data_IF_234482081286
#
_entry.id   IF_234482081286
#
_cell.length_a   1.000
_cell.length_b   1.000
_cell.length_c   1.000
_cell.angle_alpha   90.00
_cell.angle_beta   90.00
_cell.angle_gamma   90.00
#
_symmetry.space_group_name_H-M   'P 1'
#
loop_
_entity.id
_entity.type
_entity.pdbx_description
1 polymer ?
#
# COMPACT_ATOMS: atom_id res chain seq x y z
N UNK A 1 -20.40 11.88 6.71
CA UNK A 1 -19.39 11.88 7.87
C UNK A 1 -18.06 11.27 7.96
N UNK A 2 -17.25 12.12 8.87
CA UNK A 2 -15.78 11.78 8.88
C UNK A 2 -16.07 10.18 9.62
N UNK A 3 -15.45 9.57 9.43
CA UNK A 3 -15.02 7.98 10.23
C UNK A 3 -13.91 8.54 11.35
N UNK A 4 -14.76 8.43 12.78
CA UNK A 4 -13.76 8.97 13.91
C UNK A 4 -13.14 7.10 13.94
N UNK A 5 -11.70 6.82 13.97
CA UNK A 5 -11.19 5.57 14.74
C UNK A 5 -10.11 5.35 15.22
N UNK A 6 -10.56 5.04 16.69
CA UNK A 6 -8.95 5.12 17.33
C UNK A 6 -8.20 4.04 16.63
N UNK A 7 -6.59 4.24 16.37
CA UNK A 7 -5.71 3.50 16.43
C UNK A 7 -4.10 3.74 17.37
N UNK A 8 -4.07 2.34 17.91
CA UNK A 8 -2.62 2.22 18.22
C UNK A 8 -1.76 1.83 17.46
N UNK A 9 -0.07 2.37 17.59
CA UNK A 9 0.37 1.61 17.10
C UNK A 9 2.07 1.77 18.37
N UNK A 10 2.31 0.71 18.12
CA UNK A 10 3.52 0.72 19.30
C UNK A 10 4.53 -0.17 18.25
N UNK A 11 5.92 0.18 18.16
CA UNK A 11 7.25 -0.39 17.66
C UNK A 11 8.32 0.04 18.73
N UNK A 12 8.46 -0.88 19.18
CA UNK A 12 9.88 -1.52 20.24
C UNK A 12 10.98 -2.21 19.17
N UNK A 13 11.85 -1.52 19.56
CA UNK A 13 13.82 -1.77 18.50
C UNK A 13 14.50 -2.02 19.45
N UNK A 14 15.45 -3.09 19.76
CA UNK A 14 16.62 -3.26 20.00
C UNK A 14 17.74 -2.85 18.85
N UNK A 15 18.56 -2.13 18.87
CA UNK A 15 19.56 -1.98 17.60
C UNK A 15 20.61 -2.37 18.54
N UNK A 16 21.79 -2.97 17.21
CA UNK A 16 23.05 -2.75 17.88
C UNK A 16 23.36 -1.61 18.25
N UNK A 17 25.09 -1.64 18.74
CA UNK A 17 26.00 -0.54 18.53
C UNK A 17 26.23 0.51 17.06
N UNK A 18 25.74 0.02 16.07
CA UNK A 18 26.07 0.63 14.87
C UNK A 18 24.55 1.08 14.29
N UNK A 19 23.57 0.87 15.51
CA UNK A 19 22.07 1.38 14.98
C UNK A 19 21.38 0.56 14.04
N UNK A 20 22.03 -0.62 13.70
CA UNK A 20 21.26 -2.01 12.70
C UNK A 20 20.68 -2.38 13.68
N UNK A 21 18.87 -2.62 13.39
CA UNK A 21 18.15 -3.53 13.70
C UNK A 21 18.67 -5.40 14.32
N UNK A 22 18.65 -5.43 15.29
CA UNK A 22 18.87 -6.60 16.77
C UNK A 22 17.41 -7.77 16.83
N UNK A 23 16.50 -6.51 17.19
CA UNK A 23 15.27 -7.36 16.88
C UNK A 23 13.85 -5.95 16.96
N UNK A 24 12.76 -6.59 16.89
CA UNK A 24 11.73 -5.46 16.98
C UNK A 24 10.77 -6.04 17.85
N UNK A 25 9.74 -5.51 17.80
CA UNK A 25 8.40 -6.01 18.37
C UNK A 25 7.29 -4.99 17.56
N UNK A 26 6.53 -5.25 16.98
CA UNK A 26 5.44 -4.34 16.37
C UNK A 26 4.07 -4.47 16.74
N UNK A 27 3.25 -3.66 16.68
CA UNK A 27 1.80 -4.04 17.10
C UNK A 27 1.18 -3.03 17.06
N UNK A 28 -0.59 -3.25 15.73
CA UNK A 28 -0.92 -2.35 15.44
C UNK A 28 -2.31 -2.72 15.83
N UNK A 29 -3.41 -1.42 16.14
CA UNK A 29 -4.91 -2.38 16.54
C UNK A 29 -5.44 -1.33 16.34
N UNK A 30 -6.69 -1.51 16.01
CA UNK A 30 -7.67 -0.39 15.65
C UNK A 30 -9.33 -1.15 15.23
N UNK A 31 -9.94 -0.78 16.52
CA UNK A 31 -11.11 -1.78 16.27
C UNK A 31 -11.28 -3.23 16.53
N UNK A 32 -11.70 -4.25 15.72
CA UNK A 32 -11.24 -5.09 15.75
C UNK A 32 -10.37 -5.93 15.62
N UNK A 33 -9.58 -4.84 14.63
CA UNK A 33 -8.42 -5.71 13.95
C UNK A 33 -7.38 -5.38 15.06
N UNK A 34 -6.46 -6.35 14.83
CA UNK A 34 -5.01 -6.52 16.04
C UNK A 34 -4.02 -7.39 14.90
N UNK A 35 -2.98 -6.52 14.89
CA UNK A 35 -1.68 -7.40 13.94
C UNK A 35 -0.29 -6.99 14.84
N UNK A 36 0.39 -8.30 15.29
CA UNK A 36 1.68 -7.97 15.83
C UNK A 36 2.84 -8.33 14.87
N UNK A 37 3.83 -8.02 14.99
CA UNK A 37 5.10 -8.86 14.68
C UNK A 37 6.33 -9.02 15.30
N UNK A 38 6.59 -10.09 15.50
CA UNK A 38 8.65 -9.95 16.16
C UNK A 38 9.62 -10.32 14.98
N UNK A 39 10.58 -10.05 15.66
CA UNK A 39 11.47 -9.94 14.67
C UNK A 39 12.88 -10.51 15.33
N UNK A 40 13.93 -11.12 14.73
CA UNK A 40 15.62 -10.63 15.31
C UNK A 40 16.08 -11.43 14.00
N UNK A 41 16.99 -10.43 14.43
CA UNK A 41 18.20 -10.59 12.99
C UNK A 41 19.30 -11.71 13.56
N UNK A 42 19.35 -12.83 12.61
CA UNK A 42 20.84 -13.48 13.20
C UNK A 42 21.53 -14.10 11.89
N UNK A 43 22.85 -13.18 12.06
CA UNK A 43 23.32 -12.99 10.64
C UNK A 43 23.05 -12.68 9.25
N UNK A 44 22.50 -13.16 8.15
CA UNK A 44 21.51 -12.72 7.43
C UNK A 44 20.74 -12.77 7.16
N UNK A 45 20.14 -13.24 8.11
CA UNK A 45 18.13 -13.45 8.08
C UNK A 45 17.58 -12.60 8.84
N UNK A 46 16.48 -12.37 8.73
CA UNK A 46 15.36 -11.68 9.54
C UNK A 46 14.44 -12.62 9.80
N UNK A 47 14.29 -13.40 10.91
CA UNK A 47 13.60 -14.31 11.28
C UNK A 47 11.88 -13.60 11.90
N UNK A 48 10.57 -13.52 11.45
CA UNK A 48 10.01 -13.10 11.90
C UNK A 48 8.45 -13.96 12.57
N UNK A 49 8.21 -13.04 13.50
CA UNK A 49 6.62 -14.30 13.94
C UNK A 49 5.34 -13.25 14.09
N UNK A 50 4.71 -13.51 12.72
CA UNK A 50 3.76 -12.64 12.75
C UNK A 50 2.18 -12.94 13.97
N UNK A 51 1.34 -12.06 13.95
CA UNK A 51 -0.20 -12.82 14.69
C UNK A 51 -1.11 -11.83 14.52
N UNK A 52 -2.31 -12.40 13.85
CA UNK A 52 -3.23 -11.83 13.53
C UNK A 52 -4.49 -13.03 13.51
N UNK A 53 -5.71 -12.45 14.62
CA UNK A 53 -6.99 -12.65 14.43
C UNK A 53 -6.65 -14.84 14.63
N UNK A 54 -5.86 -14.36 16.02
CA UNK A 54 -5.63 -15.88 15.97
C UNK A 54 -4.45 -17.31 15.22
N UNK A 55 -4.21 -16.33 14.10
CA UNK A 55 -2.97 -16.85 13.29
C UNK A 55 -1.76 -16.55 13.68
N UNK A 56 -1.09 -17.60 13.89
CA UNK A 56 0.57 -16.99 14.15
C UNK A 56 1.18 -17.89 12.00
N UNK A 57 2.48 -17.12 12.27
CA UNK A 57 2.93 -17.18 10.98
C UNK A 57 4.87 -17.03 11.32
N UNK A 58 5.33 -17.52 11.09
CA UNK A 58 6.97 -17.78 11.15
C UNK A 58 7.20 -17.52 9.67
N UNK A 59 8.22 -16.26 9.36
CA UNK A 59 8.59 -15.87 7.75
C UNK A 59 10.58 -15.40 8.09
N UNK A 60 10.92 -16.39 7.20
CA UNK A 60 12.36 -15.79 7.15
C UNK A 60 12.77 -14.63 5.85
N UNK A 61 13.13 -13.99 6.42
CA UNK A 61 13.54 -12.78 5.26
C UNK A 61 15.46 -12.71 5.37
N UNK A 62 15.79 -12.92 3.45
CA UNK A 62 17.03 -12.57 3.92
C UNK A 62 17.50 -11.06 3.45
N UNK A 63 18.52 -11.19 4.47
CA UNK A 63 19.38 -9.46 4.43
C UNK A 63 20.29 -9.55 3.39
N UNK A 64 20.41 -8.98 2.58
CA UNK A 64 21.42 -8.14 1.83
C UNK A 64 22.41 -7.49 2.18
N UNK A 65 22.21 -6.51 2.82
CA UNK A 65 22.46 -5.12 3.89
C UNK A 65 22.37 -5.42 4.77
N UNK A 66 23.15 -4.19 6.03
CA UNK A 66 22.59 -3.62 7.10
C UNK A 66 21.36 -3.56 7.06
N UNK A 67 21.01 -3.78 8.13
CA UNK A 67 18.94 -3.58 8.12
C UNK A 67 18.74 -2.98 9.14
N UNK A 68 18.05 -1.78 9.22
CA UNK A 68 17.59 -0.46 9.73
C UNK A 68 16.37 -0.33 9.99
N UNK A 69 15.55 -0.02 11.41
CA UNK A 69 14.38 0.54 11.08
C UNK A 69 14.13 2.25 11.14
N UNK A 70 12.87 2.31 10.89
CA UNK A 70 12.72 3.67 10.66
C UNK A 70 13.27 4.83 11.73
N UNK A 71 12.38 4.54 13.03
CA UNK A 71 12.80 5.09 14.42
C UNK A 71 14.43 4.93 14.54
N UNK A 72 14.96 4.58 14.27
CA UNK A 72 16.67 4.35 14.43
C UNK A 72 17.62 5.67 13.48
N UNK A 73 17.08 5.61 12.45
CA UNK A 73 17.66 6.12 11.06
C UNK A 73 18.00 7.61 12.06
N UNK A 74 17.51 8.41 12.36
CA UNK A 74 17.91 10.01 12.38
C UNK A 74 19.01 9.73 13.98
N UNK A 75 18.69 9.12 14.54
CA UNK A 75 20.00 8.77 15.21
C UNK A 75 21.41 8.23 14.52
N UNK A 76 21.16 7.11 14.14
CA UNK A 76 21.81 6.83 13.00
C UNK A 76 23.13 7.78 12.36
N UNK A 77 22.45 8.67 12.02
CA UNK A 77 22.98 9.65 11.28
C UNK A 77 23.61 10.84 12.07
N UNK A 78 22.45 11.10 13.10
CA UNK A 78 23.43 12.36 13.97
C UNK A 78 24.61 11.17 14.44
N UNK A 79 24.77 10.29 14.93
CA UNK A 79 26.11 9.46 15.35
C UNK A 79 27.36 9.56 14.50
N UNK A 80 26.59 9.65 13.37
CA UNK A 80 27.90 10.11 11.84
C UNK A 80 28.32 11.05 12.13
N UNK A 81 27.72 12.43 12.89
CA UNK A 81 28.22 13.77 12.18
C UNK A 81 27.99 14.12 10.96
N UNK A 82 26.80 14.97 11.06
CA UNK A 82 26.50 15.75 10.16
C UNK A 82 27.10 17.04 9.19
N UNK A 83 27.02 17.13 8.66
CA UNK A 83 27.13 18.63 7.51
C UNK A 83 27.02 18.80 6.55
N UNK A 84 26.06 19.76 6.17
CA UNK A 84 25.64 20.13 5.33
C UNK A 84 25.81 20.05 3.79
N UNK A 85 24.77 19.11 2.99
CA UNK A 85 24.98 18.09 1.81
C UNK A 85 25.78 16.76 2.15
N UNK A 86 25.71 16.47 2.95
CA UNK A 86 25.74 14.95 3.19
C UNK A 86 24.54 14.10 2.76
N UNK A 87 25.00 12.80 2.48
CA UNK A 87 23.51 11.89 1.94
C UNK A 87 23.96 10.42 2.40
N UNK A 88 23.30 10.35 3.53
CA UNK A 88 23.14 8.77 3.62
C UNK A 88 21.91 7.95 3.52
N UNK A 89 22.04 6.58 2.79
CA UNK A 89 21.49 5.22 2.52
C UNK A 89 21.33 4.34 3.34
N UNK A 90 20.03 3.87 4.09
CA UNK A 90 19.66 3.11 5.01
C UNK A 90 18.95 2.29 4.35
N UNK A 91 19.07 0.62 4.25
CA UNK A 91 18.26 -0.17 4.01
C UNK A 91 17.37 -0.31 5.05
N UNK A 92 15.77 0.35 4.86
CA UNK A 92 14.69 0.08 6.20
C UNK A 92 14.24 -1.47 6.14
N UNK A 93 13.77 -1.90 7.28
CA UNK A 93 12.28 -2.94 7.35
C UNK A 93 11.38 -2.39 7.91
N UNK A 94 10.65 -2.50 7.33
CA UNK A 94 9.21 -2.05 7.43
C UNK A 94 8.42 -3.20 7.93
N UNK A 95 7.49 -3.57 9.41
CA UNK A 95 6.93 -4.09 9.80
C UNK A 95 5.79 -4.28 9.04
N UNK A 96 5.15 -3.04 8.77
CA UNK A 96 3.94 -2.89 8.42
C UNK A 96 3.26 -3.86 6.55
N UNK A 97 4.52 -3.44 6.19
CA UNK A 97 4.68 -4.06 4.65
C UNK A 97 5.47 -5.65 4.27
N UNK A 98 6.03 -6.17 5.93
CA UNK A 98 7.49 -6.73 5.78
C UNK A 98 8.06 -6.66 4.45
N UNK A 99 8.59 -5.38 4.12
CA UNK A 99 9.39 -5.23 2.99
C UNK A 99 10.75 -4.55 3.37
N UNK A 100 12.16 -4.55 3.09
CA UNK A 100 13.20 -3.86 3.02
C UNK A 100 13.09 -2.94 1.41
N UNK A 101 13.52 -1.53 2.04
CA UNK A 101 13.69 -0.82 1.38
C UNK A 101 14.45 0.57 1.31
N UNK A 102 15.53 1.16 0.42
CA UNK A 102 16.32 2.35 1.03
C UNK A 102 15.38 3.03 1.47
N UNK A 103 15.68 4.10 2.48
CA UNK A 103 15.86 5.41 2.52
C UNK A 103 17.28 6.35 2.56
N UNK A 104 17.03 7.78 1.74
CA UNK A 104 17.69 7.94 1.84
C UNK A 104 17.42 9.20 2.82
N UNK A 105 18.41 9.57 3.27
CA UNK A 105 18.83 11.18 4.00
C UNK A 105 19.62 11.97 3.63
N UNK A 106 19.24 13.34 3.00
CA UNK A 106 19.59 14.20 2.78
C UNK A 106 19.84 15.53 3.94
N UNK A 107 21.26 15.98 4.14
CA UNK A 107 21.31 17.00 5.31
C UNK A 107 21.23 18.23 4.61
N UNK A 108 20.42 19.22 5.16
CA UNK A 108 20.10 20.28 4.57
C UNK A 108 20.60 21.38 4.41
N UNK A 109 20.67 21.16 5.75
CA UNK A 109 21.78 22.61 6.48
C UNK A 109 21.03 23.14 7.99
N UNK A 110 21.27 23.93 8.81
CA UNK A 110 20.95 24.58 10.08
C UNK A 110 20.20 25.83 9.87
N UNK A 111 19.14 25.71 10.49
CA UNK A 111 17.91 26.98 10.32
C UNK A 111 17.30 26.62 12.05
N UNK A 112 17.22 28.29 12.29
CA UNK A 112 16.37 28.21 13.48
C UNK A 112 14.75 27.89 13.27
N UNK A 113 13.99 27.10 14.13
CA UNK A 113 12.55 26.78 14.21
C UNK A 113 11.61 27.61 15.98
N UNK A 114 10.59 27.82 15.41
CA UNK A 114 10.28 27.61 16.66
C UNK A 114 9.61 26.63 17.09
N UNK A 115 9.84 25.96 18.34
CA UNK A 115 9.83 24.91 19.27
C UNK A 115 9.19 24.76 20.68
N UNK A 116 7.59 24.96 20.99
CA UNK A 116 7.32 25.10 23.02
C UNK A 116 7.24 26.77 23.33
N UNK A 117 7.51 27.72 21.79
CA UNK A 117 7.34 29.25 22.19
C UNK A 117 9.51 29.69 22.27
N UNK A 118 9.87 28.97 21.84
CA UNK A 118 11.26 28.79 22.28
C UNK A 118 12.23 29.16 20.89
N UNK A 119 12.94 29.54 20.16
CA UNK A 119 13.94 29.75 19.23
C UNK A 119 14.86 28.88 19.25
N UNK A 120 15.42 27.72 18.74
CA UNK A 120 15.74 26.69 18.60
C UNK A 120 16.78 26.35 17.13
N UNK A 121 18.57 26.19 17.27
CA UNK A 121 18.77 25.91 16.33
C UNK A 121 18.46 24.72 16.22
N UNK A 122 18.49 24.11 14.41
CA UNK A 122 18.17 22.38 14.25
C UNK A 122 18.95 22.16 13.05
N UNK A 123 19.17 21.25 12.79
CA UNK A 123 19.69 20.52 11.32
C UNK A 123 18.32 19.92 11.07
N UNK A 124 18.28 20.71 9.54
CA UNK A 124 17.11 20.00 8.64
C UNK A 124 17.87 18.76 7.69
N UNK A 125 16.97 17.65 7.70
CA UNK A 125 16.91 16.71 7.07
C UNK A 125 15.76 16.38 6.11
N UNK A 126 16.36 15.98 4.77
CA UNK A 126 15.09 15.52 4.20
C UNK A 126 15.21 13.86 4.17
N UNK A 127 14.18 13.17 4.24
CA UNK A 127 14.14 11.81 4.18
C UNK A 127 13.28 11.32 2.89
N UNK A 128 13.80 10.93 1.83
CA UNK A 128 13.49 10.14 0.62
C UNK A 128 13.20 8.80 0.68
N UNK A 129 11.44 8.53 0.61
CA UNK A 129 11.48 6.89 0.78
C UNK A 129 10.66 6.68 -0.79
N UNK A 130 10.95 5.76 -1.38
CA UNK A 130 10.12 6.03 -3.11
C UNK A 130 9.80 6.86 -3.27
N UNK A 131 10.29 7.77 -3.61
CA UNK A 131 9.97 9.07 -4.13
C UNK A 131 8.88 10.78 -3.30
N UNK A 132 8.38 9.57 -1.99
CA UNK A 132 7.84 10.58 -0.90
C UNK A 132 8.84 11.56 -0.29
N UNK A 133 8.78 12.46 0.34
CA UNK A 133 9.83 13.34 0.50
C UNK A 133 8.97 14.02 1.94
N UNK A 134 9.74 13.62 3.06
CA UNK A 134 9.82 13.71 4.33
C UNK A 134 10.19 15.07 4.72
N UNK A 135 10.56 16.20 5.41
CA UNK A 135 11.21 17.01 6.45
C UNK A 135 11.36 16.91 7.55
N UNK A 136 12.91 16.74 8.74
CA UNK A 136 13.09 16.48 9.92
C UNK A 136 13.71 17.44 10.47
N UNK A 137 13.61 18.16 11.59
CA UNK A 137 15.06 19.13 12.13
C UNK A 137 14.89 18.21 13.75
N UNK A 138 16.32 18.36 13.68
CA UNK A 138 17.33 17.63 14.66
C UNK A 138 18.17 18.58 15.39
N UNK A 139 17.70 18.98 16.48
CA UNK A 139 18.87 19.64 17.46
C UNK A 139 19.48 19.44 17.89
N UNK A 140 20.05 20.22 18.72
CA UNK A 140 21.61 19.89 19.57
C UNK A 140 21.85 18.29 19.87
N UNK A 141 20.82 18.14 21.03
CA UNK A 141 21.27 16.65 21.77
C UNK A 141 20.44 15.29 20.71
N UNK A 142 20.55 15.64 19.30
CA UNK A 142 20.03 14.50 18.65
C UNK A 142 18.70 14.33 18.44
N UNK A 143 17.53 14.98 19.37
CA UNK A 143 16.40 14.83 19.21
C UNK A 143 14.93 15.18 18.20
N UNK A 144 14.37 14.29 17.67
CA UNK A 144 13.44 15.04 16.87
C UNK A 144 12.69 16.55 16.99
N UNK A 145 12.77 17.79 16.69
CA UNK A 145 12.08 18.78 16.99
C UNK A 145 10.56 19.23 16.40
N UNK A 146 10.99 18.93 15.13
CA UNK A 146 9.81 18.70 14.48
C UNK A 146 9.89 17.87 12.86
N UNK A 147 8.45 17.53 12.38
CA UNK A 147 9.00 16.58 11.04
C UNK A 147 7.73 17.00 10.42
N UNK A 148 7.81 17.02 8.75
CA UNK A 148 6.96 17.66 7.85
C UNK A 148 7.00 16.75 7.14
N UNK A 149 5.85 15.63 7.05
CA UNK A 149 5.26 14.69 6.07
C UNK A 149 4.43 14.81 5.01
N UNK A 150 3.77 13.81 4.66
CA UNK A 150 2.90 13.98 3.28
C UNK A 150 1.43 14.55 3.66
N UNK A 151 0.61 14.94 3.10
CA UNK A 151 -0.47 15.64 2.98
C UNK A 151 -0.62 17.04 4.09
N UNK A 152 0.39 17.21 4.39
CA UNK A 152 0.66 18.80 5.12
C UNK A 152 0.62 18.08 7.01
N UNK A 153 0.87 16.55 7.27
CA UNK A 153 1.07 16.52 8.67
C UNK A 153 2.10 16.98 9.08
N UNK A 154 2.35 17.74 9.86
CA UNK A 154 3.06 18.20 10.63
C UNK A 154 2.95 17.85 12.22
N UNK A 155 4.54 17.06 12.74
CA UNK A 155 4.75 16.44 13.92
C UNK A 155 5.55 17.64 15.02
N UNK A 156 5.60 17.82 16.05
CA UNK A 156 6.27 19.08 16.66
C UNK A 156 6.15 18.29 18.00
N UNK A 157 7.69 18.34 18.53
CA UNK A 157 8.06 17.70 20.18
C UNK A 157 7.00 19.04 20.79
N UNK A 158 6.32 18.14 21.58
CA UNK A 158 5.55 19.00 22.97
C UNK A 158 5.99 18.32 24.12
N UNK A 159 5.52 18.90 25.37
CA UNK A 159 4.84 18.25 26.78
C UNK A 159 4.14 17.19 26.63
N UNK A 160 3.63 16.36 27.48
CA UNK A 160 2.85 15.03 27.01
C UNK A 160 1.05 15.73 27.23
N UNK A 161 1.25 16.49 28.68
CA UNK A 161 0.60 17.46 28.84
C UNK A 161 -0.46 18.11 27.54
N UNK A 162 0.72 19.05 26.82
CA UNK A 162 0.32 19.74 25.82
C UNK A 162 -0.16 19.06 24.77
N UNK A 163 0.36 17.48 24.56
CA UNK A 163 -0.20 16.73 23.29
C UNK A 163 -1.51 16.53 23.80
N UNK A 164 -1.93 16.30 24.82
CA UNK A 164 -2.96 14.91 25.33
C UNK A 164 -4.39 16.56 25.71
N UNK A 165 -4.03 17.87 25.94
CA UNK A 165 -4.66 18.92 25.86
C UNK A 165 -5.32 19.45 24.77
N UNK A 166 -6.71 19.58 24.83
CA UNK A 166 -7.44 19.79 24.06
C UNK A 166 -7.54 19.43 22.11
N UNK A 167 -7.26 18.29 22.22
CA UNK A 167 -7.24 17.30 20.90
C UNK A 167 -8.53 17.87 20.23
N UNK A 168 -8.83 18.35 19.26
CA UNK A 168 -9.95 18.41 19.09
C UNK A 168 -10.47 16.91 18.46
N UNK A 169 -11.90 16.78 19.23
CA UNK A 169 -12.46 15.82 18.51
C UNK A 169 -13.03 15.45 17.15
N UNK A 170 -12.70 16.39 16.54
CA UNK A 170 -13.56 16.85 14.81
C UNK A 170 -11.80 16.81 13.82
N UNK A 171 -11.91 16.27 13.46
CA UNK A 171 -10.88 16.68 12.00
C UNK A 171 -11.65 17.65 11.26
N UNK A 172 -10.88 18.68 11.06
CA UNK A 172 -11.59 19.81 10.43
C UNK A 172 -11.46 18.97 8.32
N UNK A 173 -10.67 18.55 8.46
CA UNK A 173 -10.27 17.88 6.73
C UNK A 173 -10.46 17.04 6.46
N UNK A 174 -10.90 16.02 5.56
CA UNK A 174 -11.56 15.08 4.98
C UNK A 174 -10.28 14.97 3.92
N UNK A 175 -9.14 13.89 4.66
CA UNK A 175 -7.87 13.40 4.45
C UNK A 175 -8.25 13.13 2.86
N UNK A 176 -9.24 11.90 2.47
CA UNK A 176 -9.32 11.31 1.56
C UNK A 176 -9.41 12.03 0.20
N UNK A 177 -10.79 13.40 0.38
CA UNK A 177 -10.85 13.93 -0.93
C UNK A 177 -9.47 14.98 -1.16
N UNK A 178 -8.95 15.58 -0.15
CA UNK A 178 -7.79 16.13 -0.08
C UNK A 178 -6.62 15.42 -0.69
N UNK A 179 -6.75 14.22 -0.77
CA UNK A 179 -5.65 13.11 -1.53
C UNK A 179 -6.21 12.56 -2.99
N UNK A 180 -7.43 13.14 -3.28
CA UNK A 180 -8.05 12.78 -4.23
C UNK A 180 -7.60 13.94 -5.29
N UNK A 181 -7.86 13.51 -6.91
CA UNK A 181 -7.67 13.98 -7.35
C UNK A 181 -9.48 15.00 -9.07
N UNK A 182 -9.59 15.75 -8.98
CA UNK A 182 -10.40 16.26 -9.48
C UNK A 182 -10.27 15.94 -11.17
N UNK A 183 -11.80 15.78 -11.32
CA UNK A 183 -12.16 15.44 -12.64
C UNK A 183 -12.69 16.52 -13.40
N UNK A 184 -11.51 16.86 -14.56
CA UNK A 184 -12.42 18.12 -15.35
C UNK A 184 -13.87 17.45 -16.52
N UNK A 185 -14.27 16.20 -16.28
CA UNK A 185 -15.27 16.19 -16.95
C UNK A 185 -15.94 15.15 -16.00
N UNK A 186 -17.48 15.24 -15.75
CA UNK A 186 -18.10 14.18 -15.13
C UNK A 186 -18.55 12.75 -15.86
N UNK A 187 -18.12 11.56 -15.66
CA UNK A 187 -18.60 10.21 -16.67
C UNK A 187 -19.72 10.11 -15.53
N UNK A 188 -20.84 9.83 -16.58
CA UNK A 188 -22.19 9.56 -16.40
C UNK A 188 -22.44 7.93 -15.82
N UNK A 189 -22.02 6.85 -16.97
CA UNK A 189 -21.66 5.65 -16.19
C UNK A 189 -19.96 5.45 -17.25
N UNK A 190 -19.23 4.91 -15.87
CA UNK A 190 -17.66 4.45 -16.62
C UNK A 190 -17.61 2.65 -16.73
N UNK A 191 -18.95 2.17 -16.66
CA UNK A 191 -19.00 1.00 -16.59
C UNK A 191 -19.17 0.22 -18.63
N UNK A 192 -19.88 1.60 -19.04
CA UNK A 192 -20.13 1.34 -20.78
C UNK A 192 -19.07 2.10 -21.22
N UNK A 193 -17.99 2.55 -20.77
CA UNK A 193 -17.14 3.05 -21.27
C UNK A 193 -15.86 1.75 -21.87
N UNK A 194 -15.65 1.58 -23.18
CA UNK A 194 -14.62 0.35 -23.62
C UNK A 194 -12.95 1.20 -23.71
N UNK A 195 -12.60 2.42 -23.89
CA UNK A 195 -11.56 3.29 -23.94
C UNK A 195 -11.77 4.91 -23.44
N UNK A 196 -10.64 5.25 -22.76
CA UNK A 196 -10.18 6.07 -21.77
C UNK A 196 -9.10 7.00 -22.19
N UNK A 197 -8.71 7.80 -22.64
CA UNK A 197 -7.49 8.94 -22.98
C UNK A 197 -6.84 9.76 -21.92
N UNK A 198 -6.22 10.15 -21.10
CA UNK A 198 -5.71 11.05 -19.86
C UNK A 198 -4.51 11.38 -19.83
N UNK A 199 -4.42 12.86 -20.17
CA UNK A 199 -2.93 13.14 -20.02
C UNK A 199 -2.53 13.30 -18.36
N UNK A 200 -1.41 13.02 -17.92
CA UNK A 200 -1.18 12.70 -16.60
C UNK A 200 0.40 13.67 -16.48
N UNK A 201 0.61 14.57 -15.35
CA UNK A 201 1.93 15.18 -14.77
C UNK A 201 1.60 15.31 -13.66
N UNK A 202 2.70 15.86 -13.18
CA UNK A 202 3.26 16.30 -11.71
C UNK A 202 4.18 14.98 -11.01
N UNK A 203 4.08 14.32 -11.63
CA UNK A 203 4.58 13.01 -11.09
C UNK A 203 5.93 12.76 -11.34
N UNK A 204 7.08 11.86 -11.53
CA UNK A 204 8.33 10.97 -11.80
C UNK A 204 7.57 9.87 -12.23
N UNK A 205 7.56 9.59 -13.68
CA UNK A 205 7.26 8.47 -14.63
C UNK A 205 8.20 7.25 -14.04
N UNK A 206 9.14 7.34 -13.69
CA UNK A 206 10.22 6.40 -13.55
C UNK A 206 9.74 5.89 -12.04
N UNK A 207 9.21 6.34 -11.32
CA UNK A 207 8.40 5.64 -9.92
C UNK A 207 7.03 4.99 -9.83
N UNK A 208 6.71 4.90 -11.40
CA UNK A 208 5.26 4.11 -11.63
C UNK A 208 5.23 3.40 -12.64
N UNK A 209 4.31 2.36 -12.64
CA UNK A 209 3.99 1.98 -13.70
C UNK A 209 2.42 1.80 -14.67
N UNK A 210 3.04 2.75 -15.61
CA UNK A 210 2.09 3.35 -16.37
C UNK A 210 1.77 2.46 -17.90
N UNK A 211 2.80 1.97 -18.27
CA UNK A 211 2.74 1.24 -19.50
C UNK A 211 2.30 -0.16 -19.21
N UNK A 212 2.05 -0.82 -20.27
CA UNK A 212 1.68 -2.16 -19.99
C UNK A 212 -0.04 -2.80 -19.65
N UNK A 213 -0.11 -4.02 -20.69
CA UNK A 213 -1.41 -4.74 -20.68
C UNK A 213 -2.59 -3.50 -21.03
N UNK A 214 -3.21 -3.51 -20.57
CA UNK A 214 -4.76 -2.18 -20.94
C UNK A 214 -4.31 -1.40 -20.69
N UNK A 215 -3.05 -0.54 -20.51
CA UNK A 215 -2.34 0.35 -20.47
C UNK A 215 -1.40 0.80 -21.69
N UNK A 216 -1.38 1.67 -22.50
CA UNK A 216 0.21 2.47 -23.16
C UNK A 216 -0.42 4.09 -22.81
N UNK A 217 1.30 4.57 -22.04
CA UNK A 217 1.77 5.57 -21.90
C UNK A 217 2.81 6.04 -22.79
N UNK A 218 2.55 7.18 -23.17
CA UNK A 218 3.53 7.46 -24.56
C UNK A 218 3.24 9.47 -24.05
N UNK A 219 4.15 9.80 -24.10
CA UNK A 219 4.00 11.64 -24.70
C UNK A 219 3.22 12.12 -23.55
N UNK A 220 3.06 11.55 -22.13
CA UNK A 220 2.02 12.39 -20.65
C UNK A 220 0.88 11.99 -21.14
N UNK A 221 0.72 11.34 -22.26
CA UNK A 221 -1.04 10.21 -22.37
C UNK A 221 -0.85 8.88 -22.14
N UNK A 222 -1.81 8.48 -21.28
CA UNK A 222 -2.28 7.05 -21.04
C UNK A 222 -3.49 6.91 -21.57
N UNK A 223 -3.36 5.81 -22.42
CA UNK A 223 -4.76 5.66 -23.04
C UNK A 223 -5.04 4.18 -22.23
N UNK A 224 -6.16 3.94 -21.95
CA UNK A 224 -6.85 2.68 -21.34
C UNK A 224 -7.79 2.12 -21.98
N UNK A 225 -7.46 0.73 -22.58
CA UNK A 225 -8.44 -0.15 -23.03
C UNK A 225 -9.13 -0.89 -22.39
N UNK A 226 -10.14 -1.24 -22.41
CA UNK A 226 -11.03 -2.58 -21.42
C UNK A 226 -10.86 -3.71 -22.57
N UNK A 227 -10.40 -4.93 -21.40
CA UNK A 227 -10.16 -6.37 -22.14
C UNK A 227 -11.54 -6.83 -22.46
N UNK A 228 -11.02 -7.52 -23.60
CA UNK A 228 -11.94 -8.23 -24.14
C UNK A 228 -12.25 -9.72 -23.49
N UNK A 229 -13.39 -10.23 -22.96
CA UNK A 229 -13.27 -11.53 -22.29
C UNK A 229 -13.33 -12.77 -23.57
N UNK A 230 -14.14 -12.43 -24.42
CA UNK A 230 -14.46 -13.22 -25.84
C UNK A 230 -13.47 -14.24 -26.23
N UNK A 231 -11.92 -13.82 -26.27
CA UNK A 231 -10.80 -14.73 -26.25
C UNK A 231 -9.99 -15.17 -25.38
N UNK A 232 -10.86 -15.33 -24.38
CA UNK A 232 -10.05 -16.17 -23.26
C UNK A 232 -10.41 -17.63 -23.33
N UNK A 233 -9.35 -18.64 -23.09
CA UNK A 233 -9.59 -20.05 -23.31
C UNK A 233 -10.21 -21.15 -22.49
N UNK A 234 -10.94 -21.21 -22.85
CA UNK A 234 -12.10 -22.56 -22.09
C UNK A 234 -11.21 -23.05 -20.80
N UNK A 235 -9.81 -23.43 -21.26
CA UNK A 235 -9.16 -23.99 -20.06
C UNK A 235 -8.43 -23.74 -20.40
N UNK A 236 -6.87 -23.15 -19.13
CA UNK A 236 -5.99 -23.55 -19.10
C UNK A 236 -5.34 -24.52 -17.67
N UNK A 237 -4.61 -25.55 -17.98
CA UNK A 237 -4.40 -25.96 -16.74
C UNK A 237 -3.08 -25.32 -16.21
N UNK A 238 -2.83 -25.61 -14.83
CA UNK A 238 -1.51 -25.23 -14.28
C UNK A 238 -0.17 -25.41 -14.54
N UNK A 239 -0.10 -26.67 -14.92
CA UNK A 239 0.88 -27.02 -16.11
C UNK A 239 1.25 -26.52 -17.28
N UNK A 240 -0.09 -25.47 -18.01
CA UNK A 240 0.81 -24.51 -19.20
C UNK A 240 1.04 -23.83 -18.37
N UNK A 241 0.63 -23.06 -17.49
CA UNK A 241 1.41 -21.57 -17.03
C UNK A 241 3.04 -20.98 -16.97
N UNK A 242 3.25 -20.65 -17.43
CA UNK A 242 4.75 -20.03 -17.32
C UNK A 242 5.62 -20.28 -15.66
N UNK A 243 6.30 -20.16 -15.69
CA UNK A 243 7.08 -19.93 -14.37
C UNK A 243 7.03 -18.11 -14.07
N UNK A 244 6.94 -17.73 -14.38
CA UNK A 244 6.53 -16.03 -14.22
C UNK A 244 4.77 -16.17 -13.54
N UNK A 245 3.93 -16.63 -14.12
CA UNK A 245 2.30 -16.60 -13.42
C UNK A 245 2.28 -17.75 -12.11
N UNK A 246 3.22 -18.75 -12.38
CA UNK A 246 3.34 -19.59 -11.08
C UNK A 246 3.61 -18.75 -9.68
N UNK A 247 4.70 -17.54 -9.82
CA UNK A 247 4.93 -16.99 -8.51
C UNK A 247 3.73 -16.30 -7.67
N UNK A 248 2.54 -15.65 -8.65
CA UNK A 248 1.67 -15.39 -8.31
C UNK A 248 0.41 -15.74 -7.78
N UNK A 249 0.80 -17.48 -7.56
CA UNK A 249 -0.17 -18.24 -7.16
C UNK A 249 0.54 -18.33 -5.33
N UNK A 250 1.47 -17.77 -5.20
CA UNK A 250 1.88 -18.52 -3.62
C UNK A 250 1.38 -17.19 -2.51
N UNK A 251 1.43 -18.04 -1.37
CA UNK A 251 0.73 -16.72 -0.59
C UNK A 251 1.85 -15.59 -0.08
N UNK A 252 1.75 -14.76 0.74
CA UNK A 252 2.08 -13.93 1.18
C UNK A 252 1.98 -13.83 3.11
N UNK A 253 2.85 -13.24 4.00
CA UNK A 253 2.32 -12.46 5.16
C UNK A 253 0.44 -12.12 5.19
N UNK A 254 0.47 -11.28 4.16
CA UNK A 254 -0.94 -10.84 4.28
C UNK A 254 -2.15 -11.12 3.22
N UNK A 255 -1.73 -12.12 2.56
CA UNK A 255 -1.92 -13.21 1.46
C UNK A 255 -2.48 -14.29 1.63
N UNK A 256 -3.03 -14.90 2.55
CA UNK A 256 -2.40 -16.19 3.26
C UNK A 256 -3.76 -17.09 2.67
N UNK A 257 -3.56 -17.43 1.34
CA UNK A 257 -3.68 -18.03 -0.01
C UNK A 257 -3.53 -19.56 0.56
N UNK A 258 -2.74 -20.33 1.65
CA UNK A 258 -2.18 -21.41 2.23
C UNK A 258 -3.63 -21.77 3.46
N UNK A 259 -3.90 -20.97 3.93
CA UNK A 259 -4.61 -20.91 5.39
C UNK A 259 -5.88 -22.10 5.49
N UNK A 260 -6.02 -22.72 5.78
CA UNK A 260 -7.65 -23.79 6.04
C UNK A 260 -8.91 -22.96 5.82
N UNK A 261 -8.81 -22.27 6.43
CA UNK A 261 -10.39 -21.05 6.38
C UNK A 261 -10.14 -21.03 4.79
N UNK A 262 -9.06 -19.95 4.59
CA UNK A 262 -9.29 -19.77 2.75
C UNK A 262 -9.42 -20.47 2.13
N UNK A 263 -8.89 -21.92 1.86
CA UNK A 263 -8.90 -22.95 0.91
C UNK A 263 -10.35 -23.79 1.08
N UNK A 264 -10.66 -23.90 2.30
CA UNK A 264 -12.00 -24.47 2.71
C UNK A 264 -13.18 -23.33 1.74
N UNK A 265 -12.88 -21.92 1.75
CA UNK A 265 -14.26 -21.25 1.52
C UNK A 265 -14.43 -21.16 -0.22
N UNK A 266 -12.65 -21.05 -0.65
CA UNK A 266 -12.33 -21.24 -2.07
C UNK A 266 -13.12 -22.53 -2.78
N UNK A 267 -12.70 -23.46 -1.60
CA UNK A 267 -13.52 -25.15 -2.43
C UNK A 267 -15.09 -24.90 -2.74
N UNK A 268 -16.35 -24.22 -1.26
CA UNK A 268 -17.31 -23.87 -0.90
C UNK A 268 -17.68 -22.87 -2.19
N UNK A 269 -16.93 -21.48 -3.10
CA UNK A 269 -17.50 -21.08 -3.63
C UNK A 269 -17.21 -21.68 -5.20
N UNK A 270 -16.47 -22.42 -5.37
CA UNK A 270 -16.17 -22.57 -6.93
C UNK A 270 -15.74 -24.28 -6.85
N UNK A 271 -16.21 -24.94 -7.92
CA UNK A 271 -16.19 -26.31 -8.15
C UNK A 271 -14.39 -26.25 -9.20
N UNK A 272 -14.21 -27.69 -9.34
CA UNK A 272 -13.23 -28.10 -10.00
C UNK A 272 -13.39 -27.95 -11.25
N UNK A 273 -14.53 -27.93 -11.76
CA UNK A 273 -14.61 -27.93 -13.20
C UNK A 273 -15.41 -26.63 -13.90
N UNK A 274 -15.24 -25.62 -13.01
CA UNK A 274 -15.68 -24.21 -12.82
C UNK A 274 -14.26 -24.14 -14.10
N UNK A 275 -14.17 -23.09 -15.07
CA UNK A 275 -13.33 -22.44 -16.08
C UNK A 275 -13.44 -21.42 -15.34
N UNK A 276 -12.34 -20.92 -15.74
CA UNK A 276 -11.54 -19.81 -14.90
C UNK A 276 -11.61 -18.64 -15.06
N UNK A 277 -12.67 -18.05 -15.91
CA UNK A 277 -13.77 -16.88 -16.22
C UNK A 277 -14.78 -17.09 -14.97
N UNK A 278 -15.49 -18.76 -14.83
CA UNK A 278 -16.59 -18.74 -13.65
C UNK A 278 -15.65 -17.96 -12.78
N UNK A 279 -14.96 -19.40 -12.48
CA UNK A 279 -14.19 -19.20 -10.97
C UNK A 279 -14.07 -17.80 -10.48
N UNK A 280 -13.42 -16.37 -11.34
CA UNK A 280 -13.39 -15.35 -10.86
C UNK A 280 -14.61 -14.76 -10.44
N UNK A 281 -15.77 -15.14 -11.47
CA UNK A 281 -16.95 -14.30 -11.48
C UNK A 281 -17.46 -14.59 -9.99
N UNK A 282 -17.58 -16.17 -9.93
CA UNK A 282 -17.65 -16.73 -8.55
C UNK A 282 -17.31 -15.91 -7.47
N UNK A 283 -15.95 -15.59 -7.34
CA UNK A 283 -15.21 -15.43 -6.04
C UNK A 283 -15.54 -13.57 -5.62
N UNK A 284 -15.68 -12.51 -7.28
CA UNK A 284 -15.89 -11.66 -6.83
C UNK A 284 -17.49 -11.36 -6.34
N UNK A 285 -18.07 -12.10 -7.11
CA UNK A 285 -19.27 -12.05 -6.51
C UNK A 285 -19.55 -12.53 -5.24
N UNK A 286 -19.28 -13.14 -4.60
CA UNK A 286 -18.87 -13.55 -3.37
C UNK A 286 -18.26 -12.45 -2.27
N UNK A 287 -17.57 -11.97 -2.44
CA UNK A 287 -17.22 -10.93 -1.75
C UNK A 287 -17.61 -9.76 -1.76
N UNK A 288 -17.85 -9.25 -3.03
CA UNK A 288 -19.14 -8.07 -3.30
C UNK A 288 -20.06 -7.86 -2.80
N UNK A 289 -20.83 -9.58 -2.14
CA UNK A 289 -22.07 -9.30 -1.25
C UNK A 289 -21.71 -9.92 -0.10
N UNK A 290 -20.57 -10.28 0.01
CA UNK A 290 -20.23 -11.12 1.83
C UNK A 290 -19.28 -9.66 2.71
N UNK A 291 -18.84 -9.03 2.15
CA UNK A 291 -17.67 -8.30 2.39
C UNK A 291 -18.73 -6.68 2.66
N UNK A 292 -18.68 -6.17 3.60
CA UNK A 292 -19.23 -4.94 3.74
C UNK A 292 -18.44 -3.77 3.47
N UNK A 293 -18.55 -2.95 2.51
CA UNK A 293 -17.78 -1.76 2.51
C UNK A 293 -17.62 -0.51 3.35
N UNK A 294 -16.63 -0.47 3.81
CA UNK A 294 -17.18 0.38 5.20
C UNK A 294 -15.06 0.68 4.92
N UNK A 295 -14.87 2.24 5.15
CA UNK A 295 -13.12 2.38 5.31
C UNK A 295 -13.24 2.08 6.47
N UNK A 296 -11.65 1.13 6.48
CA UNK A 296 -10.68 0.64 7.77
C UNK A 296 -9.48 0.91 7.64
N UNK A 297 -9.18 1.50 9.03
CA UNK A 297 -7.58 1.71 9.16
C UNK A 297 -6.86 0.51 9.63
N UNK A 298 -6.60 -0.38 8.84
CA UNK A 298 -5.83 -1.51 9.07
C UNK A 298 -4.58 -2.02 8.27
N UNK A 299 -4.14 -2.91 8.69
CA UNK A 299 -3.41 -3.69 7.71
C UNK A 299 -3.85 -4.41 7.07
N UNK A 300 -4.29 -4.32 5.35
CA UNK A 300 -4.97 -5.40 4.92
C UNK A 300 -4.27 -6.46 4.95
N UNK A 301 -5.16 -7.68 5.39
CA UNK A 301 -4.90 -8.86 6.08
C UNK A 301 -6.05 -9.88 5.09
N UNK A 302 -5.91 -10.54 4.68
CA UNK A 302 -7.26 -11.74 4.10
C UNK A 302 -7.93 -11.96 5.08
N UNK A 303 -7.21 -12.86 5.84
CA UNK A 303 -7.81 -13.93 6.96
C UNK A 303 -8.76 -12.73 7.39
N UNK A 304 -8.32 -12.02 8.19
CA UNK A 304 -8.85 -11.19 9.19
C UNK A 304 -10.09 -10.23 8.48
N UNK A 305 -9.67 -9.70 7.50
CA UNK A 305 -11.06 -9.32 6.30
C UNK A 305 -11.87 -10.39 6.47
N UNK A 306 -11.53 -11.87 5.76
CA UNK A 306 -12.58 -13.06 5.83
C UNK A 306 -13.61 -13.20 7.16
N UNK A 307 -12.79 -12.73 8.19
CA UNK A 307 -13.36 -13.18 9.66
C UNK A 307 -13.96 -11.56 10.31
N UNK A 308 -13.65 -10.72 10.10
CA UNK A 308 -13.95 -9.06 10.73
C UNK A 308 -15.96 -9.01 9.68
N UNK A 309 -15.67 -9.63 8.46
CA UNK A 309 -16.57 -9.57 6.92
C UNK A 309 -16.76 -7.58 6.90
N UNK A 310 -15.28 -6.99 7.04
CA UNK A 310 -15.96 -5.63 6.53
C UNK A 310 -14.69 -4.77 6.01
N UNK A 311 -14.44 -4.05 5.35
CA UNK A 311 -13.38 -3.69 4.59
C UNK A 311 -13.32 -2.93 3.39
N UNK A 312 -12.40 -2.14 3.03
CA UNK A 312 -12.29 -1.10 1.78
C UNK A 312 -11.61 -1.62 0.78
N UNK A 313 -11.27 -1.26 -0.40
CA UNK A 313 -10.96 -1.25 -1.61
C UNK A 313 -9.45 -2.35 -1.08
N UNK A 314 -8.51 -2.21 -0.45
CA UNK A 314 -7.53 -2.58 0.14
C UNK A 314 -7.46 -4.07 0.93
N UNK A 315 -8.82 -4.19 1.97
CA UNK A 315 -8.96 -5.38 2.22
C UNK A 315 -9.93 -6.49 1.23
N UNK A 316 -10.52 -5.74 0.27
CA UNK A 316 -11.58 -6.66 -0.52
C UNK A 316 -10.37 -6.86 -1.60
N UNK A 317 -9.32 -6.24 -2.44
CA UNK A 317 -8.18 -6.73 -2.91
C UNK A 317 -7.43 -7.60 -2.63
N UNK A 318 -7.18 -8.06 -1.18
CA UNK A 318 -6.28 -8.94 -0.72
C UNK A 318 -7.14 -10.21 -0.43
N UNK A 319 -8.53 -10.23 -0.15
CA UNK A 319 -9.37 -11.16 0.10
C UNK A 319 -9.62 -12.01 -1.33
N UNK A 320 -10.01 -11.35 -2.58
CA UNK A 320 -9.89 -11.58 -3.61
C UNK A 320 -8.77 -12.65 -4.35
N UNK A 321 -7.30 -11.86 -3.68
CA UNK A 321 -6.31 -12.28 -4.31
C UNK A 321 -5.62 -13.89 -3.24
N UNK A 322 -5.99 -13.64 -1.98
CA UNK A 322 -6.24 -14.76 -1.59
C UNK A 322 -6.94 -16.17 -2.02
N UNK A 323 -8.58 -15.80 -1.99
CA UNK A 323 -9.20 -17.08 -2.45
C UNK A 323 -9.15 -17.49 -4.44
N UNK A 324 -8.55 -16.38 -4.67
CA UNK A 324 -8.22 -16.71 -6.65
C UNK A 324 -7.09 -17.67 -6.43
N UNK A 325 -6.12 -17.31 -5.22
CA UNK A 325 -4.12 -18.02 -5.60
C UNK A 325 -4.94 -19.18 -4.99
N UNK A 326 -5.82 -19.68 -3.99
CA UNK A 326 -6.18 -21.02 -3.22
C UNK A 326 -7.38 -21.89 -4.61
N UNK A 327 -8.16 -21.43 -5.17
CA UNK A 327 -8.82 -21.57 -6.45
C UNK A 327 -7.60 -21.90 -7.52
N UNK A 328 -6.32 -21.75 -7.53
CA UNK A 328 -5.77 -21.91 -8.85
C UNK A 328 -5.59 -20.85 -9.48
N UNK A 329 -6.05 -19.69 -9.30
CA UNK A 329 -6.02 -18.46 -9.99
C UNK A 329 -4.81 -17.45 -9.95
N UNK A 330 -3.79 -17.47 -10.38
CA UNK A 330 -2.62 -16.42 -10.58
C UNK A 330 -2.91 -14.87 -10.11
N UNK A 331 -2.72 -14.10 -9.25
CA UNK A 331 -3.44 -12.93 -9.06
C UNK A 331 -1.59 -11.95 -8.53
N UNK A 332 -1.89 -10.31 -9.65
CA UNK A 332 -1.40 -9.30 -9.24
C UNK A 332 -2.60 -8.56 -8.00
N UNK A 333 -1.91 -7.81 -7.72
CA UNK A 333 -2.82 -6.87 -6.66
C UNK A 333 -1.77 -5.46 -7.62
N UNK A 334 -2.75 -4.47 -7.94
CA UNK A 334 -2.76 -3.63 -8.63
C UNK A 334 -2.96 -2.02 -7.44
N UNK A 335 -2.58 -1.22 -7.62
CA UNK A 335 -3.14 0.50 -6.94
C UNK A 335 -2.79 1.35 -7.73
N UNK A 336 -3.93 2.44 -7.83
CA UNK A 336 -4.02 3.90 -8.45
C UNK A 336 -4.99 3.99 -8.50
N UNK A 337 -5.54 4.94 -9.46
CA UNK A 337 -6.29 5.46 -9.10
C UNK A 337 -8.10 5.24 -9.87
N UNK A 338 -9.03 5.28 -9.29
CA UNK A 338 -10.50 5.26 -9.75
C UNK A 338 -11.44 6.47 -9.84
N UNK A 339 -12.12 6.30 -10.88
CA UNK A 339 -13.04 7.72 -10.77
C UNK A 339 -14.57 7.62 -10.10
N UNK A 340 -14.83 8.14 -9.14
CA UNK A 340 -15.90 8.38 -8.62
C UNK A 340 -16.50 9.79 -8.62
N UNK A 341 -17.73 9.79 -9.05
CA UNK A 341 -18.44 11.02 -8.64
C UNK A 341 -17.71 12.33 -8.95
N UNK A 342 -16.83 12.69 -9.83
CA UNK A 342 -16.03 13.48 -10.87
C UNK A 342 -15.09 13.96 -9.62
N UNK A 343 -14.77 12.73 -9.11
CA UNK A 343 -13.05 12.91 -8.86
C UNK A 343 -12.56 11.44 -9.12
N UNK A 344 -11.27 11.34 -8.75
CA UNK A 344 -10.73 10.30 -8.91
C UNK A 344 -9.83 9.91 -7.40
N UNK A 345 -9.85 8.68 -7.06
CA UNK A 345 -9.55 8.54 -5.61
C UNK A 345 -8.12 7.22 -5.60
N UNK A 346 -7.56 7.53 -4.81
CA UNK A 346 -6.88 5.96 -4.72
C UNK A 346 -7.26 4.53 -4.45
N UNK A 347 -7.30 3.74 -4.87
CA UNK A 347 -7.99 2.76 -5.29
C UNK A 347 -6.98 1.57 -5.42
N UNK A 348 -7.28 0.18 -4.72
CA UNK A 348 -6.70 -0.97 -5.25
C UNK A 348 -7.28 -1.90 -5.95
N UNK A 349 -7.14 -3.30 -6.67
CA UNK A 349 -7.83 -4.07 -7.37
C UNK A 349 -6.85 -5.10 -7.74
N UNK A 350 -7.74 -5.83 -7.78
CA UNK A 350 -6.40 -7.06 -9.07
C UNK A 350 -6.54 -7.29 -10.30
N UNK A 351 -5.42 -7.78 -10.66
CA UNK A 351 -5.15 -8.28 -12.18
C UNK A 351 -4.98 -10.02 -12.14
N UNK A 352 -6.12 -10.74 -12.25
CA UNK A 352 -6.56 -12.13 -12.79
C UNK A 352 -5.73 -12.49 -13.68
N UNK A 353 -4.99 -13.81 -13.90
CA UNK A 353 -4.69 -14.68 -14.95
C UNK A 353 -5.62 -15.91 -15.08
N UNK A 354 -6.54 -15.31 -16.18
CA UNK A 354 -7.24 -16.13 -16.88
C UNK A 354 -6.92 -16.68 -18.45
N UNK A 355 -5.86 -17.22 -18.49
CA UNK A 355 -5.03 -17.45 -19.78
C UNK A 355 -4.44 -16.29 -20.49
N UNK A 356 -4.87 -14.76 -20.05
CA UNK A 356 -4.68 -13.50 -20.10
C UNK A 356 -4.91 -12.55 -18.96
N UNK A 357 -4.36 -11.71 -18.53
CA UNK A 357 -4.29 -11.40 -17.65
C UNK A 357 -5.48 -10.26 -17.63
N UNK A 358 -6.32 -10.42 -16.60
CA UNK A 358 -8.24 -9.44 -16.68
C UNK A 358 -7.80 -8.61 -15.27
N UNK A 359 -8.45 -7.19 -15.41
CA UNK A 359 -8.93 -6.67 -14.05
C UNK A 359 -9.96 -7.12 -13.72
N UNK A 360 -9.77 -7.17 -12.02
CA UNK A 360 -10.93 -7.12 -11.35
C UNK A 360 -11.20 -6.76 -9.91
N UNK A 361 -12.30 -6.25 -9.72
CA UNK A 361 -12.67 -5.46 -8.57
C UNK A 361 -13.68 -5.76 -7.69
N UNK A 362 -13.36 -6.65 -6.68
CA UNK A 362 -14.61 -7.25 -6.12
C UNK A 362 -15.78 -5.82 -4.91
N UNK A 363 -14.73 -5.35 -4.98
CA UNK A 363 -15.25 -3.86 -4.48
C UNK A 363 -17.15 -3.29 -5.28
N UNK A 364 -16.28 -2.90 -6.32
CA UNK A 364 -17.46 -2.88 -7.50
C UNK A 364 -17.89 -3.82 -8.28
N UNK A 365 -17.73 -4.99 -7.47
CA UNK A 365 -18.20 -6.36 -8.35
C UNK A 365 -17.95 -6.09 -9.73
N UNK A 366 -16.70 -6.34 -10.40
CA UNK A 366 -16.30 -6.13 -12.03
C UNK A 366 -15.56 -6.98 -11.88
N UNK A 367 -16.00 -7.58 -13.24
CA UNK A 367 -14.85 -8.22 -14.21
C UNK A 367 -14.81 -7.82 -15.64
N UNK A 368 -14.57 -7.44 -16.47
CA UNK A 368 -12.85 -6.53 -16.21
C UNK A 368 -13.29 -5.40 -15.50
N UNK A 369 -12.67 -4.77 -14.77
CA UNK A 369 -12.88 -3.22 -14.27
C UNK A 369 -12.80 -2.58 -15.29
N UNK A 370 -13.83 -1.72 -15.22
CA UNK A 370 -13.91 -0.61 -15.92
C UNK A 370 -12.38 0.34 -16.30
N UNK A 371 -12.68 0.92 -17.43
CA UNK A 371 -11.50 1.84 -18.22
C UNK A 371 -10.74 3.25 -16.85
N UNK A 372 -12.13 3.67 -15.88
CA UNK A 372 -11.38 4.73 -15.00
C UNK A 372 -10.23 3.88 -14.23
N UNK A 373 -9.97 2.90 -13.82
CA UNK A 373 -8.69 1.96 -13.00
C UNK A 373 -7.62 2.45 -13.35
N UNK A 374 -7.09 3.60 -13.31
CA UNK A 374 -5.96 3.68 -13.51
C UNK A 374 -4.66 3.19 -13.12
N UNK A 375 -3.86 2.43 -13.15
CA UNK A 375 -2.48 1.78 -12.57
C UNK A 375 -1.56 2.24 -12.33
N UNK A 376 -0.98 2.37 -11.21
CA UNK A 376 0.38 2.82 -11.01
C UNK A 376 1.12 2.13 -10.56
N UNK A 377 0.99 0.77 -9.57
CA UNK A 377 1.17 -0.15 -9.17
C UNK A 377 0.51 -1.29 -9.69
N UNK A 378 1.80 -2.47 -9.77
CA UNK A 378 1.44 -3.88 -9.67
C UNK A 378 1.91 -5.00 -9.37
N UNK A 379 2.24 -5.90 -8.35
CA UNK A 379 2.87 -6.59 -7.61
C UNK A 379 1.92 -7.89 -7.17
N UNK A 380 2.59 -9.07 -6.56
CA UNK A 380 2.52 -9.86 -5.75
C UNK A 380 1.40 -9.50 -4.64
N UNK A 381 1.65 -8.52 -3.90
CA UNK A 381 0.98 -8.00 -2.86
C UNK A 381 0.57 -6.62 -2.94
N UNK A 382 0.40 -5.92 -2.38
CA UNK A 382 -0.44 -4.79 -2.18
C UNK A 382 0.68 -3.57 -1.89
N UNK A 383 1.52 -2.70 -2.57
CA UNK A 383 2.91 -1.93 -2.59
C UNK A 383 2.36 -0.40 -2.12
N UNK A 384 1.67 -0.27 -1.31
CA UNK A 384 0.77 1.06 -0.52
C UNK A 384 2.15 2.08 -1.15
N UNK A 385 3.18 1.82 -0.16
CA UNK A 385 4.30 2.49 -0.82
C UNK A 385 4.84 3.16 -1.86
N UNK A 386 4.21 2.19 -2.86
CA UNK A 386 5.06 2.52 -4.36
C UNK A 386 4.07 3.83 -4.85
N UNK A 387 2.81 4.22 -4.16
CA UNK A 387 2.05 5.49 -4.89
C UNK A 387 2.16 6.34 -3.78
N UNK A 388 2.78 6.34 -2.90
CA UNK A 388 3.08 7.56 -1.95
C UNK A 388 3.70 8.53 -2.39
N UNK A 389 4.67 8.28 -3.67
CA UNK A 389 5.26 9.32 -4.33
C UNK A 389 4.26 10.45 -5.54
N UNK A 390 3.31 9.65 -5.33
CA UNK A 390 2.52 10.51 -6.12
C UNK A 390 1.26 11.43 -5.75
N UNK A 391 0.60 10.90 -4.22
CA UNK A 391 0.27 11.15 -3.38
C UNK A 391 0.11 12.58 -3.34
N UNK A 392 -0.81 13.53 -3.68
CA UNK A 392 -1.13 15.08 -3.81
C UNK A 392 -0.13 15.72 -5.04
N UNK A 393 0.29 15.09 -5.75
CA UNK A 393 1.33 15.41 -6.96
C UNK A 393 0.58 15.21 -8.10
N UNK A 394 0.14 14.36 -8.49
CA UNK A 394 -0.40 13.56 -9.43
C UNK A 394 -1.66 14.35 -10.22
N UNK A 395 -1.79 14.71 -11.40
CA UNK A 395 -2.84 15.46 -11.76
C UNK A 395 -2.99 14.73 -13.02
N UNK A 396 -4.39 15.07 -13.60
CA UNK A 396 -4.53 14.38 -15.13
C UNK A 396 -6.13 15.04 -15.14
N UNK A 397 -6.30 14.71 -16.82
CA UNK A 397 -7.12 15.18 -17.46
C UNK A 397 -7.65 14.43 -18.34
N UNK A 398 -9.06 14.03 -18.52
CA UNK A 398 -9.76 13.24 -19.27
C UNK A 398 -9.89 14.02 -20.86
N UNK A 399 -8.97 13.25 -22.01
CA UNK A 399 -8.68 13.74 -22.86
C UNK A 399 -9.87 13.32 -23.96
N UNK A 400 -10.67 12.18 -23.96
CA UNK A 400 -11.05 11.29 -24.47
C UNK A 400 -11.75 9.64 -23.53
N UNK A 401 -13.18 9.82 -24.03
CA UNK A 401 -13.63 8.86 -23.51
C UNK A 401 -14.44 8.15 -25.26
N UNK A 402 -14.21 6.52 -24.82
CA UNK A 402 -14.62 5.47 -26.01
C UNK A 402 -15.93 5.13 -25.36
N UNK A 403 -17.36 4.76 -26.04
CA UNK A 403 -18.31 4.10 -25.70
C UNK A 403 -18.41 3.09 -26.64
#
# INVERSE_FOLDING_TARGET
MGLVQDISLKTDGKLNSDFTLSSFDFEISSGRFHFAAQGVVSGDVLSIKTHSLGSTRNIDIKIKEKLYVSAGILDAVNASGIEPGDEFVFQVFDPATMGQEPVIVRVIGKEDIRIMGDMKEATKVSLIFKGAIQQAWIGENGEVLKEKGLLGINLEKTTRDDALFGLPVESSQDLTKVASVPSNVLIDDARQLTGLEVEIWGINYDDVYLDGGRQTFNDNVLVINKESLSDLPAVYGVNKMEYIERKFLKPTPFIQSDHPKILNLAKKIVSIDDKPLEKANKLVAWIYKNIKKRPVLSLPDALATLEIGVGDCNEHAVLLAALARAAGIPVKVEAGLVYLNGRFYYHAWNLLYLGKWITADSLFGQIPADVTHIRFSSGIQIQQLDIMSIIGKVRLKIVKQTK
#
